data_IF_868793594707
#
_entry.id   IF_868793594707
#
_cell.length_a   1.000
_cell.length_b   1.000
_cell.length_c   1.000
_cell.angle_alpha   90.00
_cell.angle_beta   90.00
_cell.angle_gamma   90.00
#
_symmetry.space_group_name_H-M   'P 1'
#
loop_
_entity.id
_entity.type
_entity.pdbx_description
1 polymer ?
#
# COMPACT_ATOMS: atom_id res chain seq x y z
N UNK A 1 10.56 33.78 -19.21
CA UNK A 1 9.75 34.38 -18.07
C UNK A 1 10.23 33.47 -16.44
N UNK A 2 9.99 34.60 -15.69
CA UNK A 2 10.65 33.74 -14.58
C UNK A 2 9.24 32.98 -13.73
N UNK A 3 9.77 32.10 -13.45
CA UNK A 3 8.49 30.92 -12.38
C UNK A 3 9.33 31.77 -11.11
N UNK A 4 8.14 32.59 -10.09
CA UNK A 4 7.63 32.42 -8.94
C UNK A 4 8.60 31.68 -8.13
N UNK A 5 9.27 31.64 -7.21
CA UNK A 5 10.00 30.61 -6.22
C UNK A 5 9.06 30.56 -5.29
N UNK A 6 7.75 30.25 -5.25
CA UNK A 6 6.73 29.55 -4.20
C UNK A 6 7.61 28.17 -3.86
N UNK A 7 7.81 28.09 -2.45
CA UNK A 7 8.12 26.58 -2.13
C UNK A 7 6.88 26.07 -2.00
N UNK A 8 6.72 24.17 -2.48
CA UNK A 8 5.39 23.90 -3.04
C UNK A 8 4.95 23.71 -1.72
N UNK A 9 3.91 23.88 -1.60
CA UNK A 9 3.29 23.35 -0.29
C UNK A 9 2.72 21.64 -0.03
N UNK A 10 2.91 21.11 1.73
CA UNK A 10 3.15 20.11 1.43
C UNK A 10 1.82 19.17 0.71
N UNK A 11 0.42 19.69 0.41
CA UNK A 11 -0.38 19.54 -0.41
C UNK A 11 0.00 19.36 -2.05
N UNK A 12 1.00 20.23 -2.48
CA UNK A 12 1.05 20.63 -3.27
C UNK A 12 2.59 19.22 -4.33
N UNK A 13 2.92 18.68 -3.10
CA UNK A 13 4.30 17.65 -3.37
C UNK A 13 3.09 16.55 -3.02
N UNK A 14 2.00 16.32 -2.52
CA UNK A 14 1.09 15.34 -2.18
C UNK A 14 0.30 15.17 -3.55
N UNK A 15 0.44 16.37 -4.37
CA UNK A 15 -0.75 16.02 -5.92
C UNK A 15 0.80 14.95 -6.98
N UNK A 16 1.23 15.42 -6.86
CA UNK A 16 2.90 14.47 -7.62
C UNK A 16 2.77 13.21 -7.14
N UNK A 17 2.23 12.35 -6.06
CA UNK A 17 1.46 10.83 -6.43
C UNK A 17 0.84 10.61 -7.23
N UNK A 18 -0.60 11.37 -7.54
CA UNK A 18 -1.83 11.19 -7.76
C UNK A 18 -1.53 10.59 -9.79
N UNK A 19 -2.49 9.65 -9.86
CA UNK A 19 -2.22 9.44 -11.20
C UNK A 19 -2.39 10.36 -12.40
N UNK A 20 -1.41 10.51 -13.29
CA UNK A 20 -1.17 11.68 -14.97
C UNK A 20 -2.54 11.23 -15.05
N UNK A 21 -2.36 12.34 -16.42
CA UNK A 21 -4.12 12.35 -17.35
C UNK A 21 -4.15 11.09 -17.80
N UNK A 22 -3.29 10.26 -18.62
CA UNK A 22 -2.80 9.05 -19.57
C UNK A 22 -3.54 8.01 -18.28
N UNK A 23 -3.18 8.03 -17.28
CA UNK A 23 -3.23 6.88 -15.79
C UNK A 23 -4.83 7.23 -15.74
N UNK A 24 -4.97 8.27 -15.59
CA UNK A 24 -6.44 8.29 -15.00
C UNK A 24 -7.33 8.28 -15.81
N UNK A 25 -6.99 7.85 -17.51
CA UNK A 25 -7.90 7.55 -18.64
C UNK A 25 -8.07 6.13 -18.49
N UNK A 26 -7.04 5.23 -18.27
CA UNK A 26 -6.44 4.26 -18.18
C UNK A 26 -7.56 3.37 -17.15
N UNK A 27 -7.25 4.24 -15.80
CA UNK A 27 -8.19 3.64 -14.86
C UNK A 27 -9.70 4.20 -14.65
N UNK A 28 -10.02 5.23 -16.05
CA UNK A 28 -11.23 5.38 -15.79
C UNK A 28 -11.63 3.90 -17.01
N UNK A 29 -11.08 3.40 -17.78
CA UNK A 29 -11.62 2.37 -18.87
C UNK A 29 -11.73 1.06 -17.79
N UNK A 30 -10.64 1.07 -16.87
CA UNK A 30 -10.91 -0.18 -15.71
C UNK A 30 -12.46 -0.01 -14.94
N UNK A 31 -12.66 1.21 -14.66
CA UNK A 31 -13.33 1.50 -13.14
C UNK A 31 -15.01 2.29 -13.55
N UNK A 32 -14.61 3.10 -14.83
CA UNK A 32 -16.39 3.64 -14.88
C UNK A 32 -17.31 2.49 -15.60
N UNK A 33 -18.69 3.08 -15.30
CA UNK A 33 -19.56 2.76 -16.25
C UNK A 33 -19.71 2.02 -17.83
N UNK A 34 -19.93 1.16 -18.17
CA UNK A 34 -19.77 0.60 -19.87
C UNK A 34 -19.73 2.29 -20.65
N UNK A 35 -20.65 2.76 -20.54
CA UNK A 35 -20.06 3.69 -21.89
C UNK A 35 -18.94 4.63 -21.44
N UNK A 36 -18.99 5.22 -20.19
CA UNK A 36 -17.53 5.74 -19.97
C UNK A 36 -16.28 5.02 -19.97
N UNK A 37 -16.44 4.20 -19.69
CA UNK A 37 -15.39 3.26 -19.76
C UNK A 37 -15.00 3.03 -21.53
N UNK A 38 -15.80 2.82 -22.35
CA UNK A 38 -15.70 2.86 -23.65
C UNK A 38 -14.79 4.28 -24.25
N UNK A 39 -15.33 5.04 -24.01
CA UNK A 39 -14.57 6.64 -23.82
C UNK A 39 -13.78 6.66 -23.56
N UNK A 40 -13.42 6.32 -22.41
CA UNK A 40 -11.83 6.35 -22.20
C UNK A 40 -10.74 5.25 -22.40
N UNK A 41 -11.20 4.33 -22.62
CA UNK A 41 -10.44 3.40 -23.50
C UNK A 41 -9.83 3.75 -24.89
N UNK A 42 -10.98 4.72 -25.45
CA UNK A 42 -10.53 5.15 -26.88
C UNK A 42 -9.89 6.40 -26.54
N UNK A 43 -10.18 7.17 -25.81
CA UNK A 43 -8.88 8.20 -25.50
C UNK A 43 -7.74 7.93 -25.52
N UNK A 44 -7.61 7.30 -24.59
CA UNK A 44 -6.06 6.31 -24.15
C UNK A 44 -5.75 5.61 -25.58
N UNK A 45 -6.71 4.62 -25.91
CA UNK A 45 -5.77 3.59 -27.00
C UNK A 45 -5.64 5.13 -28.18
N UNK A 46 -5.89 6.05 -28.25
CA UNK A 46 -5.60 6.87 -29.71
C UNK A 46 -3.85 7.04 -29.93
N UNK A 47 -3.49 7.61 -28.29
CA UNK A 47 -2.29 7.52 -28.40
C UNK A 47 -1.09 6.20 -27.71
N UNK A 48 -1.76 5.33 -27.51
CA UNK A 48 -0.83 4.41 -26.40
C UNK A 48 -1.00 3.00 -26.80
N UNK A 49 0.03 2.62 -27.40
CA UNK A 49 0.40 0.39 -27.29
C UNK A 49 -0.01 -0.05 -26.20
N UNK A 50 -1.21 -0.87 -25.71
CA UNK A 50 -1.27 -1.17 -24.29
C UNK A 50 0.53 -2.02 -23.50
N UNK A 51 1.16 -2.54 -24.74
CA UNK A 51 1.98 -3.09 -24.40
C UNK A 51 3.57 -2.38 -24.14
N UNK A 52 3.48 -1.36 -24.64
CA UNK A 52 4.64 -0.47 -24.57
C UNK A 52 4.71 0.74 -23.57
N UNK A 53 3.27 0.96 -23.34
CA UNK A 53 2.76 1.92 -22.55
C UNK A 53 3.07 1.60 -20.90
N UNK A 54 2.51 0.18 -20.71
CA UNK A 54 2.98 -0.52 -19.39
C UNK A 54 4.61 -0.80 -18.85
N UNK A 55 5.34 -0.23 -18.81
CA UNK A 55 6.59 0.11 -19.60
C UNK A 55 7.27 0.96 -18.25
N UNK A 56 8.53 0.94 -17.76
CA UNK A 56 9.38 1.93 -17.13
C UNK A 56 8.10 2.53 -16.10
N UNK A 57 8.07 3.86 -15.92
CA UNK A 57 7.11 4.41 -14.69
C UNK A 57 5.58 3.90 -14.52
N UNK A 58 5.08 3.45 -16.32
CA UNK A 58 3.98 2.42 -16.01
C UNK A 58 3.98 1.21 -15.67
N UNK A 59 4.85 0.18 -15.11
CA UNK A 59 4.91 -0.77 -14.72
C UNK A 59 4.27 -1.27 -14.00
N UNK A 60 4.02 -0.64 -12.94
CA UNK A 60 3.05 -0.74 -11.68
C UNK A 60 1.66 -0.74 -12.20
N UNK A 61 1.03 -0.53 -13.06
CA UNK A 61 -0.06 -0.13 -13.46
C UNK A 61 -0.55 -1.57 -14.66
N UNK A 62 0.89 -2.73 -14.54
CA UNK A 62 0.42 -4.12 -16.23
C UNK A 62 -0.48 -4.97 -14.99
N UNK A 63 -0.58 -4.79 -13.58
CA UNK A 63 -1.38 -5.76 -12.67
C UNK A 63 -2.86 -5.48 -12.70
N UNK A 64 -3.14 -4.11 -13.67
CA UNK A 64 -4.45 -3.95 -14.31
C UNK A 64 -4.89 -3.97 -14.83
N UNK A 65 -4.19 -4.60 -15.95
CA UNK A 65 -4.63 -5.36 -17.47
C UNK A 65 -5.93 -6.10 -17.68
N UNK A 66 -5.82 -7.49 -16.13
CA UNK A 66 -7.07 -8.45 -16.23
C UNK A 66 -8.48 -7.70 -15.77
N UNK A 67 -8.18 -6.09 -14.97
CA UNK A 67 -9.00 -5.37 -14.51
C UNK A 67 -9.85 -4.57 -15.95
N UNK A 68 -8.70 -3.58 -16.81
CA UNK A 68 -9.39 -3.17 -18.01
C UNK A 68 -9.87 -4.37 -18.83
N UNK A 69 -9.50 -6.00 -19.26
CA UNK A 69 -9.80 -6.60 -19.99
C UNK A 69 -11.35 -6.54 -19.51
N UNK A 70 -11.54 -7.21 -18.15
CA UNK A 70 -12.83 -7.69 -17.59
C UNK A 70 -13.78 -6.38 -17.78
N UNK A 71 -13.27 -5.39 -17.56
CA UNK A 71 -14.10 -4.15 -18.10
C UNK A 71 -14.85 -3.77 -19.27
N UNK A 72 -13.71 -3.73 -20.50
CA UNK A 72 -13.94 -3.98 -21.84
C UNK A 72 -14.90 -4.73 -22.28
N UNK A 73 -14.46 -6.19 -21.98
CA UNK A 73 -15.16 -7.30 -22.53
C UNK A 73 -16.61 -7.50 -22.22
N UNK A 74 -16.59 -7.16 -21.41
CA UNK A 74 -18.19 -6.71 -20.53
C UNK A 74 -19.04 -6.08 -20.77
N UNK A 75 -18.62 -4.58 -21.20
CA UNK A 75 -19.36 -3.88 -22.02
C UNK A 75 -18.83 -3.75 -23.44
N UNK A 76 -18.64 -4.78 -24.17
CA UNK A 76 -19.02 -4.82 -25.55
C UNK A 76 -18.00 -4.48 -26.03
N UNK A 77 -16.99 -3.30 -25.71
CA UNK A 77 -15.62 -2.39 -26.63
C UNK A 77 -16.01 -2.87 -27.98
N UNK A 78 -16.33 -1.66 -28.95
CA UNK A 78 -15.59 -1.80 -30.60
C UNK A 78 -13.95 -2.41 -30.21
N UNK A 79 -13.20 -3.10 -30.62
CA UNK A 79 -11.77 -3.45 -30.42
C UNK A 79 -11.47 -3.99 -31.31
N UNK A 80 -10.40 -3.62 -31.92
CA UNK A 80 -9.86 -4.51 -33.02
C UNK A 80 -9.05 -5.89 -32.28
N UNK A 81 -8.87 -6.74 -33.36
CA UNK A 81 -8.35 -8.23 -33.04
C UNK A 81 -6.86 -8.08 -31.76
N UNK A 82 -6.41 -7.25 -32.70
CA UNK A 82 -5.27 -7.06 -31.62
C UNK A 82 -4.89 -6.93 -29.97
N UNK A 83 -6.33 -5.80 -30.05
CA UNK A 83 -6.41 -5.61 -28.12
C UNK A 83 -7.54 -6.57 -28.12
N UNK A 84 -8.66 -7.30 -28.72
CA UNK A 84 -9.12 -8.34 -28.07
C UNK A 84 -7.92 -9.68 -27.49
N UNK A 85 -7.22 -9.99 -28.67
CA UNK A 85 -6.11 -11.01 -28.46
C UNK A 85 -5.06 -10.46 -26.92
N UNK A 86 -5.17 -9.64 -27.00
CA UNK A 86 -3.89 -8.67 -25.81
C UNK A 86 -4.91 -9.06 -24.46
N UNK A 87 -5.93 -8.77 -24.58
CA UNK A 87 -6.92 -8.39 -23.41
C UNK A 87 -7.45 -9.58 -22.98
N UNK A 88 -7.63 -11.02 -23.26
CA UNK A 88 -7.59 -11.85 -23.53
C UNK A 88 -6.73 -12.72 -23.03
N UNK A 89 -5.21 -12.40 -23.46
CA UNK A 89 -4.38 -13.20 -23.06
C UNK A 89 -3.51 -12.55 -21.17
N UNK A 90 -4.11 -11.11 -21.08
CA UNK A 90 -4.00 -10.85 -19.71
C UNK A 90 -5.12 -11.42 -18.53
N UNK A 91 -6.35 -11.34 -18.99
CA UNK A 91 -7.20 -12.45 -18.74
C UNK A 91 -6.79 -13.69 -18.02
N UNK A 92 -6.37 -14.36 -19.11
CA UNK A 92 -6.18 -15.79 -19.28
C UNK A 92 -4.65 -16.02 -18.37
N UNK A 93 -3.93 -15.05 -18.51
CA UNK A 93 -2.62 -14.73 -17.62
C UNK A 93 -2.86 -14.89 -15.96
N UNK A 94 -3.76 -14.01 -15.51
CA UNK A 94 -3.73 -13.39 -14.78
C UNK A 94 -4.52 -14.37 -13.67
N UNK A 95 -5.68 -15.08 -14.01
CA UNK A 95 -6.77 -16.28 -13.81
C UNK A 95 -5.77 -17.23 -13.22
N UNK A 96 -4.28 -17.43 -14.31
CA UNK A 96 -3.91 -18.50 -13.71
C UNK A 96 -3.06 -18.39 -12.77
N UNK A 97 -2.27 -17.09 -12.75
CA UNK A 97 -1.29 -16.57 -11.69
C UNK A 97 -2.30 -16.58 -10.14
N UNK A 98 -3.69 -15.86 -10.36
CA UNK A 98 -4.56 -15.85 -9.45
C UNK A 98 -4.81 -17.25 -8.47
N UNK A 99 -5.32 -18.36 -9.33
CA UNK A 99 -5.46 -19.89 -8.71
C UNK A 99 -4.04 -20.52 -7.88
N UNK A 100 -3.02 -19.97 -8.36
CA UNK A 100 -1.85 -20.31 -7.92
C UNK A 100 -1.39 -19.44 -6.81
N UNK A 101 -1.88 -18.12 -6.53
CA UNK A 101 -1.84 -17.41 -5.30
C UNK A 101 -3.25 -17.77 -4.30
N UNK A 102 -4.03 -18.48 -4.70
CA UNK A 102 -5.24 -18.87 -4.11
C UNK A 102 -4.90 -20.07 -3.07
N UNK A 103 -4.58 -20.83 -4.03
CA UNK A 103 -4.14 -22.41 -2.85
C UNK A 103 -3.62 -21.82 -2.13
N UNK A 104 -2.15 -21.15 -2.16
CA UNK A 104 -1.19 -20.93 -1.17
C UNK A 104 -2.19 -19.82 -0.51
N UNK A 105 -2.40 -18.61 -0.53
CA UNK A 105 -3.56 -18.03 0.61
C UNK A 105 -4.04 -19.14 1.53
N UNK A 106 -4.88 -20.16 0.88
CA UNK A 106 -5.82 -21.06 1.44
C UNK A 106 -4.68 -21.73 2.63
N UNK A 107 -3.42 -22.48 2.21
CA UNK A 107 -2.76 -23.39 2.62
C UNK A 107 -2.03 -21.88 4.26
N UNK A 108 -1.96 -20.80 3.98
CA UNK A 108 -1.49 -19.99 4.68
C UNK A 108 -2.47 -19.79 6.09
N UNK A 109 -3.74 -19.50 5.16
CA UNK A 109 -4.50 -19.11 6.49
C UNK A 109 -5.23 -20.53 7.34
N UNK A 110 -5.16 -21.92 6.24
CA UNK A 110 -5.65 -23.49 7.45
C UNK A 110 -4.34 -23.19 8.12
N UNK A 111 -3.21 -22.86 7.62
CA UNK A 111 -2.25 -22.74 9.10
C UNK A 111 -2.00 -22.15 9.89
N UNK A 112 -2.40 -20.84 10.36
CA UNK A 112 -2.77 -19.69 10.99
C UNK A 112 -3.67 -20.30 11.89
N UNK A 113 -5.31 -20.57 11.21
CA UNK A 113 -5.87 -21.13 12.22
C UNK A 113 -5.99 -22.37 12.89
N UNK A 114 -5.80 -23.27 12.27
CA UNK A 114 -5.24 -24.95 12.58
C UNK A 114 -4.12 -24.43 14.08
N UNK A 115 -3.14 -23.81 14.44
CA UNK A 115 -2.50 -23.14 15.04
C UNK A 115 -2.89 -22.37 16.20
N UNK A 116 -4.18 -21.89 16.15
CA UNK A 116 -5.21 -20.97 17.27
C UNK A 116 -3.95 -19.52 17.25
N UNK A 117 -3.89 -19.02 16.23
CA UNK A 117 -2.83 -17.70 15.95
C UNK A 117 -3.70 -16.50 15.36
N UNK A 118 -4.28 -15.71 16.45
CA UNK A 118 -5.46 -14.74 15.93
C UNK A 118 -4.61 -13.87 14.57
N UNK A 119 -5.05 -13.30 13.65
CA UNK A 119 -4.74 -12.74 12.39
C UNK A 119 -6.27 -12.19 12.37
N UNK A 120 -5.80 -10.37 11.45
CA UNK A 120 -6.21 -10.16 10.10
C UNK A 120 -5.67 -10.00 8.79
N UNK A 121 -6.77 -10.67 8.05
CA UNK A 121 -5.99 -10.19 5.90
C UNK A 121 -6.16 -8.61 6.26
N UNK A 122 -4.86 -7.95 5.41
CA UNK A 122 -4.89 -6.90 5.13
C UNK A 122 -4.53 -6.41 3.60
N UNK A 123 -4.81 -5.33 3.71
CA UNK A 123 -4.20 -4.53 2.15
C UNK A 123 -4.59 -5.13 1.31
N UNK A 124 -4.38 -5.41 0.33
CA UNK A 124 -4.33 -5.64 -0.80
C UNK A 124 -5.51 -7.28 -1.12
N UNK A 125 -4.89 -8.04 -0.45
CA UNK A 125 -5.85 -9.27 -0.32
C UNK A 125 -6.96 -9.31 0.51
N UNK A 126 -6.92 -8.24 1.49
CA UNK A 126 -8.23 -8.34 1.89
C UNK A 126 -9.69 -7.83 1.45
N UNK A 127 -8.84 -6.41 0.18
CA UNK A 127 -9.99 -5.90 -0.81
C UNK A 127 -10.75 -6.91 -1.56
N UNK A 128 -9.41 -7.52 -2.49
CA UNK A 128 -9.13 -8.83 -3.20
C UNK A 128 -10.64 -9.80 -2.90
N UNK A 129 -10.19 -10.45 -1.49
CA UNK A 129 -11.27 -11.97 -1.15
C UNK A 129 -12.67 -10.95 -0.52
N UNK A 130 -12.51 -9.81 -0.17
CA UNK A 130 -14.24 -9.21 0.45
C UNK A 130 -14.62 -8.27 -0.19
N UNK A 131 -14.23 -7.29 -1.29
CA UNK A 131 -14.46 -6.35 -1.62
C UNK A 131 -14.81 -6.39 -3.70
N UNK A 132 -14.00 -6.91 -4.13
CA UNK A 132 -13.55 -7.21 -5.31
C UNK A 132 -15.07 -8.23 -5.78
N UNK A 133 -15.39 -7.87 -6.70
CA UNK A 133 -16.66 -8.94 -7.31
C UNK A 133 -15.86 -10.14 -7.79
N UNK A 134 -14.82 -9.95 -8.48
CA UNK A 134 -14.16 -10.85 -9.06
C UNK A 134 -12.60 -10.56 -8.20
N UNK A 135 -12.68 -11.70 -7.05
CA UNK A 135 -11.01 -11.66 -6.37
C UNK A 135 -10.09 -12.05 -7.22
N UNK A 136 -9.92 -13.05 -8.27
CA UNK A 136 -8.76 -13.29 -9.12
C UNK A 136 -8.56 -12.36 -10.65
N UNK A 137 -9.75 -11.32 -10.49
CA UNK A 137 -9.23 -9.75 -11.70
C UNK A 137 -8.44 -9.06 -11.03
N UNK A 138 -8.09 -9.51 -9.41
CA UNK A 138 -7.11 -8.09 -9.07
C UNK A 138 -5.72 -8.74 -8.50
N UNK A 139 -4.92 -8.29 -9.37
CA UNK A 139 -4.20 -8.43 -9.09
C UNK A 139 -2.91 -8.75 -7.90
N UNK A 140 -2.44 -9.95 -7.16
CA UNK A 140 -1.97 -9.52 -6.01
C UNK A 140 -0.96 -10.44 -5.88
N UNK A 141 0.54 -9.66 -4.75
CA UNK A 141 1.65 -10.29 -5.48
C UNK A 141 2.29 -10.80 -4.05
N UNK A 142 1.69 -10.27 -3.44
CA UNK A 142 2.32 -10.51 -2.03
C UNK A 142 0.50 -11.04 -0.33
N UNK A 143 0.79 -11.98 0.34
CA UNK A 143 -0.10 -11.63 1.22
C UNK A 143 0.34 -10.93 2.79
N UNK A 144 -0.18 -10.32 3.24
CA UNK A 144 -0.33 -8.97 3.94
C UNK A 144 -1.44 -9.55 5.10
N UNK A 145 -0.60 -9.89 6.37
CA UNK A 145 -1.14 -10.22 7.88
C UNK A 145 -0.76 -8.97 8.84
N UNK A 146 -2.22 -8.62 9.66
CA UNK A 146 -1.58 -8.05 11.15
C UNK A 146 -2.07 -8.93 11.86
N UNK A 147 -1.03 -9.14 13.24
CA UNK A 147 -0.79 -10.15 13.77
C UNK A 147 -0.56 -8.65 14.69
N UNK A 148 -0.45 -9.19 16.64
CA UNK A 148 -0.56 -8.77 17.63
C UNK A 148 0.97 -8.83 18.11
N UNK A 149 1.99 -7.91 18.27
CA UNK A 149 3.49 -7.57 18.46
C UNK A 149 3.94 -9.27 19.24
N UNK A 150 3.00 -9.55 20.13
CA UNK A 150 3.88 -10.67 21.12
C UNK A 150 3.14 -11.70 20.90
N UNK A 151 2.35 -11.60 19.41
CA UNK A 151 1.85 -12.98 18.77
C UNK A 151 2.91 -13.07 17.50
N UNK A 152 3.32 -12.26 17.23
CA UNK A 152 4.14 -12.13 15.97
C UNK A 152 5.28 -13.78 15.74
N UNK A 153 6.14 -13.87 17.07
CA UNK A 153 6.97 -14.86 16.99
C UNK A 153 6.20 -16.34 16.57
N UNK A 154 4.77 -16.36 17.23
CA UNK A 154 4.01 -17.83 17.58
C UNK A 154 3.64 -17.62 15.92
N UNK A 155 2.99 -16.71 15.07
CA UNK A 155 2.85 -17.06 13.51
C UNK A 155 3.86 -17.08 12.72
N UNK A 156 4.92 -16.84 13.23
CA UNK A 156 6.14 -16.86 11.81
C UNK A 156 6.61 -18.46 12.64
N UNK A 157 6.59 -19.07 13.65
CA UNK A 157 6.67 -19.94 13.97
C UNK A 157 5.62 -21.39 12.98
N UNK A 158 4.51 -20.59 13.64
CA UNK A 158 3.33 -21.56 12.33
C UNK A 158 3.50 -21.74 10.97
N UNK A 159 3.65 -20.92 10.49
CA UNK A 159 3.82 -20.78 9.32
C UNK A 159 5.30 -21.69 8.49
N UNK A 160 6.25 -21.59 9.39
CA UNK A 160 7.43 -22.16 9.13
C UNK A 160 7.06 -23.80 9.31
N UNK A 161 6.40 -24.11 10.12
CA UNK A 161 5.96 -25.53 10.27
C UNK A 161 5.39 -25.65 9.11
N UNK A 162 4.83 -25.32 8.83
CA UNK A 162 3.59 -25.51 7.42
C UNK A 162 4.40 -24.94 6.36
N UNK A 163 6.09 -25.34 6.34
CA UNK A 163 6.93 -25.34 5.22
C UNK A 163 7.11 -24.20 4.79
N UNK A 164 6.92 -22.83 4.88
CA UNK A 164 7.46 -21.48 4.61
C UNK A 164 8.52 -21.25 4.90
N UNK A 165 9.90 -20.33 4.58
CA UNK A 165 11.02 -20.00 4.59
C UNK A 165 11.02 -18.81 5.40
N UNK A 166 11.63 -18.21 6.40
CA UNK A 166 12.01 -16.91 6.68
C UNK A 166 12.88 -16.00 6.23
N UNK A 167 12.54 -15.09 5.37
CA UNK A 167 13.17 -14.01 4.93
C UNK A 167 13.48 -12.99 5.97
N UNK A 168 14.88 -12.35 5.88
CA UNK A 168 15.28 -11.04 6.58
C UNK A 168 14.14 -9.99 6.34
N UNK A 169 13.59 -9.77 7.57
CA UNK A 169 12.79 -8.76 7.37
C UNK A 169 13.26 -7.16 7.85
N UNK A 170 12.39 -6.40 7.02
CA UNK A 170 12.83 -4.86 6.53
C UNK A 170 12.68 -4.03 7.82
N UNK A 171 11.87 -4.04 8.48
CA UNK A 171 11.52 -3.29 9.61
C UNK A 171 10.33 -3.20 10.45
N UNK A 172 8.96 -3.56 10.70
CA UNK A 172 8.29 -4.09 11.56
C UNK A 172 7.18 -5.03 11.50
N UNK A 173 7.91 -5.93 11.59
CA UNK A 173 7.44 -7.37 11.03
C UNK A 173 8.19 -8.82 11.11
N UNK A 174 7.03 -9.88 10.30
CA UNK A 174 8.21 -10.74 10.00
C UNK A 174 8.22 -11.28 7.87
N UNK A 175 8.65 -11.33 7.53
CA UNK A 175 8.41 -11.60 6.19
C UNK A 175 9.14 -13.32 6.06
N UNK A 176 8.49 -13.46 5.17
CA UNK A 176 8.32 -15.25 4.96
C UNK A 176 7.94 -15.40 3.86
N UNK A 177 8.72 -16.37 2.75
CA UNK A 177 8.51 -16.91 1.55
C UNK A 177 7.72 -18.22 1.46
N UNK A 178 7.06 -18.32 0.96
CA UNK A 178 6.11 -19.81 0.23
C UNK A 178 7.26 -20.38 -0.87
N UNK A 179 7.52 -22.01 -0.71
CA UNK A 179 8.35 -22.31 -1.94
C UNK A 179 8.42 -22.18 -3.29
N UNK A 180 6.73 -21.62 -3.66
CA UNK A 180 6.60 -21.53 -5.01
C UNK A 180 6.72 -20.04 -4.90
N UNK A 181 7.48 -19.21 -4.49
CA UNK A 181 8.00 -17.86 -4.28
C UNK A 181 7.02 -16.35 -4.31
N UNK A 182 5.99 -17.34 -3.35
CA UNK A 182 4.86 -15.88 -2.66
C UNK A 182 5.52 -15.61 -1.13
N UNK A 183 5.60 -14.10 -1.47
CA UNK A 183 6.07 -13.76 -0.15
C UNK A 183 4.86 -13.59 0.90
N UNK A 184 5.01 -14.42 2.24
CA UNK A 184 3.65 -13.60 3.03
C UNK A 184 4.47 -12.72 4.06
N UNK A 185 4.00 -11.55 4.94
CA UNK A 185 4.41 -10.24 5.30
C UNK A 185 3.21 -10.46 6.61
N UNK A 186 3.98 -10.75 7.59
CA UNK A 186 3.47 -10.27 8.88
C UNK A 186 3.64 -8.51 9.69
N UNK A 187 2.95 -8.14 9.69
CA UNK A 187 3.11 -6.73 10.12
C UNK A 187 2.50 -6.60 11.55
N UNK A 188 3.24 -5.93 12.20
CA UNK A 188 2.26 -5.52 13.79
C UNK A 188 1.91 -4.33 13.90
N UNK A 189 1.81 -3.59 12.60
CA UNK A 189 1.10 -2.05 12.56
C UNK A 189 0.46 -1.93 11.49
N UNK A 190 -0.62 -1.01 11.02
CA UNK A 190 -1.53 -1.09 9.96
C UNK A 190 -0.49 -0.36 9.01
N UNK A 191 0.17 1.01 9.37
CA UNK A 191 0.83 1.65 8.87
C UNK A 191 2.17 1.70 9.43
N UNK A 192 3.26 1.86 8.42
CA UNK A 192 4.97 1.42 8.69
C UNK A 192 5.48 2.83 9.05
N UNK A 193 4.51 3.70 9.04
CA UNK A 193 5.19 5.49 9.80
C UNK A 193 5.20 4.91 11.54
N UNK A 194 6.14 5.80 11.83
CA UNK A 194 6.38 6.28 13.63
C UNK A 194 4.96 7.60 13.44
N UNK A 195 3.71 7.30 12.77
CA UNK A 195 2.51 8.04 13.12
C UNK A 195 2.09 7.50 14.52
N UNK A 196 1.14 8.23 15.16
CA UNK A 196 -0.25 7.48 16.11
C UNK A 196 -1.05 6.73 15.50
N UNK A 197 -1.59 5.74 15.96
CA UNK A 197 -2.94 5.14 14.79
C UNK A 197 -3.17 4.26 15.51
N UNK A 198 -4.46 3.47 15.24
CA UNK A 198 -4.82 2.36 15.67
C UNK A 198 -3.95 0.86 15.59
N UNK A 199 -3.75 0.14 17.08
CA UNK A 199 -3.24 -0.85 16.98
C UNK A 199 -3.48 -2.10 16.04
N UNK A 200 -3.19 -3.38 16.24
CA UNK A 200 -3.70 -4.26 15.58
C UNK A 200 -5.06 -4.98 16.35
N UNK A 201 -4.87 -4.79 17.96
CA UNK A 201 -5.90 -5.16 18.59
C UNK A 201 -7.29 -3.76 18.59
N UNK A 202 -6.83 -2.65 18.32
CA UNK A 202 -7.97 -1.55 18.02
C UNK A 202 -9.04 -1.83 16.53
N UNK A 203 -7.74 -2.60 15.38
CA UNK A 203 -8.36 -3.09 14.30
C UNK A 203 -9.51 -4.32 14.22
N UNK A 204 -9.03 -4.79 15.11
CA UNK A 204 -9.43 -6.53 15.19
C UNK A 204 -10.79 -6.53 16.30
N UNK A 205 -10.88 -5.58 17.48
CA UNK A 205 -12.45 -5.17 18.13
C UNK A 205 -13.54 -4.85 17.34
N UNK A 206 -13.34 -3.96 15.99
CA UNK A 206 -13.76 -3.49 14.60
C UNK A 206 -13.90 -4.69 13.50
N UNK A 207 -13.31 -5.75 13.87
CA UNK A 207 -13.20 -6.20 12.35
C UNK A 207 -14.21 -7.17 11.94
N UNK A 208 -14.96 -7.44 10.53
CA UNK A 208 -15.70 -7.83 10.36
C UNK A 208 -15.12 -9.51 10.49
N UNK A 209 -15.74 -10.22 10.69
CA UNK A 209 -15.80 -11.86 10.26
C UNK A 209 -15.91 -12.05 8.85
N UNK A 210 -15.22 -12.93 8.12
CA UNK A 210 -15.43 -13.83 6.75
C UNK A 210 -15.27 -14.83 6.27
N UNK A 211 -15.37 -15.61 5.75
CA UNK A 211 -15.21 -16.84 4.87
C UNK A 211 -14.45 -16.25 3.85
N UNK A 212 -13.10 -16.83 3.80
CA UNK A 212 -11.82 -16.55 2.54
C UNK A 212 -11.73 -18.21 2.20
N UNK A 213 -11.53 -18.76 1.37
CA UNK A 213 -11.27 -19.71 1.03
C UNK A 213 -11.72 -20.95 1.95
N UNK A 214 -12.70 -20.91 2.59
CA UNK A 214 -13.17 -21.49 3.12
C UNK A 214 -12.96 -21.57 4.36
N UNK A 215 -11.93 -20.86 5.26
CA UNK A 215 -11.28 -20.30 6.55
C UNK A 215 -12.35 -19.15 6.78
N UNK A 216 -12.91 -18.94 8.28
CA UNK A 216 -13.25 -18.06 8.90
C UNK A 216 -12.25 -16.99 9.18
N UNK A 217 -11.76 -15.16 8.75
CA UNK A 217 -10.99 -15.07 9.17
C UNK A 217 -11.16 -13.67 9.38
N UNK A 218 -10.41 -12.87 10.20
CA UNK A 218 -10.95 -11.24 10.78
C UNK A 218 -10.28 -10.45 9.07
N UNK A 219 -11.02 -9.44 9.03
CA UNK A 219 -10.61 -7.98 8.12
C UNK A 219 -11.00 -6.80 8.98
N UNK A 220 -10.38 -5.98 8.00
CA UNK A 220 -10.24 -4.45 9.28
C UNK A 220 -11.88 -4.07 8.74
N UNK A 221 -12.24 -3.15 9.48
CA UNK A 221 -13.93 -2.75 9.04
C UNK A 221 -13.81 -2.17 7.88
N UNK A 222 -14.80 -1.68 7.14
CA UNK A 222 -14.65 -0.84 5.44
C UNK A 222 -13.67 0.59 6.05
N UNK A 223 -14.34 1.30 6.95
CA UNK A 223 -13.42 2.37 6.92
C UNK A 223 -11.88 2.25 7.18
N UNK A 224 -11.51 1.62 8.15
CA UNK A 224 -9.99 1.20 8.16
C UNK A 224 -9.62 0.86 7.27
N UNK A 225 -10.22 0.17 6.11
CA UNK A 225 -9.56 -0.56 5.11
C UNK A 225 -9.59 0.52 3.99
N UNK A 226 -10.20 1.35 4.16
CA UNK A 226 -10.70 2.93 2.72
C UNK A 226 -9.01 3.29 3.83
N UNK A 227 -9.07 3.93 4.66
CA UNK A 227 -8.01 4.79 5.10
C UNK A 227 -6.30 4.20 5.13
N UNK A 228 -6.56 2.33 4.99
CA UNK A 228 -5.16 1.95 4.64
C UNK A 228 -4.89 1.83 3.74
N UNK A 229 -5.75 1.53 2.69
CA UNK A 229 -5.80 1.75 1.76
C UNK A 229 -4.82 2.83 0.69
N UNK A 230 -5.67 4.15 1.05
CA UNK A 230 -5.49 5.71 0.86
C UNK A 230 -4.19 6.15 1.43
N UNK A 231 -3.75 5.97 2.79
CA UNK A 231 -2.95 6.36 3.24
C UNK A 231 -1.83 5.62 3.53
N UNK A 232 -1.96 4.13 2.43
CA UNK A 232 -0.29 3.41 1.91
C UNK A 232 -0.10 3.96 0.93
N UNK A 233 -1.31 4.34 -0.20
CA UNK A 233 -0.86 5.25 -1.46
C UNK A 233 0.27 6.19 -1.27
N UNK A 234 0.19 7.14 -0.13
CA UNK A 234 1.31 8.42 0.06
C UNK A 234 2.39 7.48 0.51
N UNK A 235 2.28 7.44 1.32
CA UNK A 235 3.22 6.89 2.55
C UNK A 235 4.58 5.52 2.05
N UNK A 236 4.01 4.67 1.18
CA UNK A 236 4.73 3.43 0.69
C UNK A 236 5.66 3.78 -0.57
N UNK A 237 6.60 3.51 -0.73
CA UNK A 237 7.42 3.27 -1.94
C UNK A 237 6.37 2.45 -3.20
N UNK A 238 5.31 1.86 -2.89
CA UNK A 238 4.68 1.19 -3.81
C UNK A 238 4.04 2.30 -4.81
N UNK A 239 4.14 3.52 -4.69
CA UNK A 239 2.76 4.52 -5.36
C UNK A 239 3.09 4.01 -6.77
N UNK A 240 3.77 3.64 -7.32
CA UNK A 240 3.65 3.77 -8.96
C UNK A 240 2.54 2.92 -9.28
N UNK A 241 1.89 1.81 -8.31
CA UNK A 241 1.12 0.92 -9.04
C UNK A 241 -0.40 1.38 -9.30
N UNK A 242 -0.62 2.74 -9.16
CA UNK A 242 -2.21 3.17 -9.19
C UNK A 242 -3.65 2.20 -8.46
N UNK A 243 -3.00 1.27 -8.33
CA UNK A 243 -4.26 -0.09 -7.83
C UNK A 243 -4.74 0.74 -6.45
N UNK A 244 -4.22 1.44 -5.72
CA UNK A 244 -4.74 2.31 -4.32
C UNK A 244 -6.28 2.58 -5.18
N UNK A 245 -6.41 2.89 -6.37
CA UNK A 245 -7.12 3.96 -6.84
C UNK A 245 -8.33 2.69 -6.92
N UNK A 246 -8.29 1.55 -7.59
CA UNK A 246 -8.98 1.19 -8.04
C UNK A 246 -9.29 0.31 -6.54
N UNK A 247 -8.98 -0.05 -5.44
CA UNK A 247 -9.02 -0.39 -4.40
C UNK A 247 -9.84 0.27 -3.36
N UNK A 248 -9.72 1.62 -3.37
CA UNK A 248 -10.43 2.58 -2.87
C UNK A 248 -11.73 2.87 -3.43
N UNK A 249 -12.08 3.14 -4.57
CA UNK A 249 -13.12 3.09 -5.59
C UNK A 249 -13.99 2.22 -5.14
N UNK A 250 -13.54 0.34 -5.30
CA UNK A 250 -14.40 -0.23 -4.78
C UNK A 250 -14.97 -0.28 -3.54
N UNK A 251 -14.13 -0.37 -2.45
CA UNK A 251 -14.46 0.04 -0.86
C UNK A 251 -15.48 0.95 -1.07
N UNK A 252 -15.15 1.94 -1.63
CA UNK A 252 -16.57 3.10 -1.24
C UNK A 252 -17.97 2.75 -2.19
N UNK A 253 -18.15 2.22 -2.73
CA UNK A 253 -18.74 2.11 -4.00
C UNK A 253 -19.84 0.13 -3.62
N UNK A 254 -18.92 -0.55 -2.81
CA UNK A 254 -19.03 -1.71 -2.35
C UNK A 254 -19.71 -2.35 -0.72
N UNK A 255 -19.41 -0.89 -0.05
CA UNK A 255 -19.23 -1.01 1.20
C UNK A 255 -20.00 0.28 1.93
N UNK A 256 -21.27 -0.29 1.64
CA UNK A 256 -22.15 0.68 2.01
C UNK A 256 -22.49 1.44 2.94
N UNK A 257 -21.84 0.57 3.82
CA UNK A 257 -21.68 0.81 5.69
C UNK A 257 -20.33 1.51 5.98
N UNK A 258 -19.91 2.34 5.24
CA UNK A 258 -19.04 3.15 5.90
C UNK A 258 -18.76 4.28 6.69
N UNK A 259 -18.15 3.60 8.01
CA UNK A 259 -18.39 4.61 9.24
C UNK A 259 -17.83 6.13 9.02
N UNK A 260 -18.02 6.80 8.19
CA UNK A 260 -17.60 8.26 7.74
C UNK A 260 -17.09 9.20 9.18
N UNK A 261 -17.96 9.07 10.08
CA UNK A 261 -17.13 10.23 11.02
C UNK A 261 -15.68 9.88 11.47
N UNK A 262 -16.25 7.97 11.97
CA UNK A 262 -15.04 7.38 12.62
C UNK A 262 -13.50 7.34 11.42
N UNK A 263 -14.54 7.26 10.15
CA UNK A 263 -12.86 7.38 9.73
C UNK A 263 -12.07 9.14 9.94
N UNK A 264 -12.98 10.17 9.29
CA UNK A 264 -12.38 11.35 9.46
C UNK A 264 -11.75 11.76 10.98
N UNK A 265 -12.28 11.00 12.29
CA UNK A 265 -11.52 10.81 13.50
C UNK A 265 -10.14 10.76 13.04
N UNK A 266 -10.20 9.06 12.82
CA UNK A 266 -8.90 8.42 12.96
C UNK A 266 -7.90 9.08 11.79
N UNK A 267 -8.89 10.00 10.98
CA UNK A 267 -7.61 10.47 9.69
C UNK A 267 -6.86 11.86 10.46
N UNK A 268 -7.66 12.33 11.73
CA UNK A 268 -7.33 13.52 12.21
C UNK A 268 -6.13 12.71 13.42
N UNK A 269 -6.47 11.93 13.75
CA UNK A 269 -5.87 11.37 15.15
C UNK A 269 -4.42 10.63 14.81
N UNK A 270 -4.40 10.20 12.94
CA UNK A 270 -3.26 9.24 12.76
C UNK A 270 -2.11 10.64 11.74
N UNK A 271 -2.51 11.89 11.95
CA UNK A 271 -1.71 12.31 10.77
C UNK A 271 -2.06 12.46 9.29
N UNK A 272 -3.22 11.46 9.44
CA UNK A 272 -2.86 11.42 7.80
C UNK A 272 -4.19 12.26 6.87
N UNK A 273 -4.54 13.07 7.69
CA UNK A 273 -6.02 13.89 7.11
C UNK A 273 -5.38 14.58 5.57
N UNK A 274 -4.47 15.26 5.36
CA UNK A 274 -3.71 15.53 4.29
C UNK A 274 -3.54 14.15 3.14
N UNK A 275 -2.19 13.33 3.04
CA UNK A 275 -2.90 11.92 2.12
C UNK A 275 -4.50 11.65 1.99
N UNK A 276 -5.08 11.54 2.63
CA UNK A 276 -6.48 11.22 2.68
C UNK A 276 -6.93 12.57 2.03
N UNK A 277 -7.14 13.02 2.16
CA UNK A 277 -7.70 14.54 1.32
C UNK A 277 -7.35 14.82 0.00
N UNK A 278 -5.73 14.46 -0.12
CA UNK A 278 -5.64 14.17 -1.50
C UNK A 278 -5.98 12.88 -2.68
N UNK A 279 -5.65 11.86 -2.18
CA UNK A 279 -6.54 10.09 -2.35
C UNK A 279 -7.79 10.24 -2.67
N UNK A 280 -8.70 11.19 -1.61
CA UNK A 280 -10.16 11.16 -1.70
C UNK A 280 -10.83 12.36 -2.65
N UNK A 281 -10.09 12.72 -2.44
CA UNK A 281 -10.32 14.57 -3.39
C UNK A 281 -10.01 14.05 -4.96
N UNK A 282 -8.80 12.93 -5.62
CA UNK A 282 -9.04 12.66 -6.96
C UNK A 282 -9.85 11.62 -6.67
N UNK A 283 -10.14 10.57 -6.15
CA UNK A 283 -11.56 9.47 -6.23
C UNK A 283 -12.87 10.20 -6.74
N UNK A 284 -12.81 11.57 -6.00
CA UNK A 284 -14.32 12.17 -6.03
C UNK A 284 -13.94 12.80 -7.63
N UNK A 285 -13.01 13.45 -7.86
CA UNK A 285 -12.55 14.69 -8.82
C UNK A 285 -13.04 14.11 -10.19
N UNK A 286 -11.57 13.16 -10.09
CA UNK A 286 -11.71 12.68 -11.36
C UNK A 286 -12.18 10.92 -11.59
N UNK A 287 -12.35 10.60 -10.60
CA UNK A 287 -13.13 8.84 -11.08
C UNK A 287 -14.40 8.72 -10.55
N UNK A 288 -15.41 9.56 -10.35
CA UNK A 288 -16.33 10.12 -9.78
C UNK A 288 -17.13 8.74 -8.55
N UNK A 289 -16.16 8.52 -7.53
CA UNK A 289 -16.19 7.77 -6.83
C UNK A 289 -17.34 8.94 -5.73
N UNK A 290 -18.68 8.54 -4.93
CA UNK A 290 -19.47 8.92 -4.35
C UNK A 290 -18.68 9.05 -2.76
N UNK A 291 -17.50 10.22 -2.62
CA UNK A 291 -16.85 10.49 -1.85
C UNK A 291 -17.91 11.89 -0.71
N UNK A 292 -18.44 11.52 0.24
CA UNK A 292 -19.61 12.88 0.64
C UNK A 292 -18.21 14.01 0.59
N UNK A 293 -19.39 14.91 0.31
CA UNK A 293 -18.46 16.97 0.65
C UNK A 293 -18.04 16.94 2.47
N UNK A 294 -18.69 16.81 3.04
CA UNK A 294 -18.42 16.44 4.12
C UNK A 294 -16.93 16.17 4.64
N UNK A 295 -17.17 15.14 4.54
CA UNK A 295 -15.66 13.89 4.81
C UNK A 295 -14.49 15.25 3.71
N UNK A 296 -14.80 15.22 2.68
CA UNK A 296 -13.57 16.16 1.73
C UNK A 296 -13.61 17.01 2.89
N UNK A 297 -14.53 18.05 3.03
CA UNK A 297 -14.19 19.36 4.06
C UNK A 297 -13.49 19.22 5.09
N UNK A 298 -13.96 18.23 5.52
CA UNK A 298 -13.36 18.00 7.67
C UNK A 298 -12.01 17.09 7.10
N UNK A 299 -11.43 16.88 6.20
CA UNK A 299 -9.93 16.05 5.73
C UNK A 299 -9.30 17.35 5.55
N UNK A 300 -10.15 18.62 4.76
CA UNK A 300 -9.79 20.00 4.57
C UNK A 300 -8.84 20.96 5.81
N UNK A 301 -10.01 20.40 6.93
CA UNK A 301 -10.21 21.66 8.13
C UNK A 301 -8.79 20.93 9.03
N UNK A 302 -8.89 19.65 9.13
CA UNK A 302 -8.10 18.62 9.74
C UNK A 302 -6.52 18.61 9.20
N UNK A 303 -6.44 18.99 8.19
CA UNK A 303 -4.82 19.34 7.01
C UNK A 303 -4.36 20.60 7.66
N UNK A 304 -5.39 21.41 7.49
CA UNK A 304 -5.17 23.06 8.21
C UNK A 304 -4.23 22.98 9.80
N UNK A 305 -4.92 22.23 10.03
CA UNK A 305 -4.46 22.18 12.11
C UNK A 305 -3.24 20.75 12.02
N UNK A 306 -2.27 20.15 10.42
CA UNK A 306 -1.53 19.60 11.14
C UNK A 306 -0.37 20.09 11.42
N UNK A 307 0.10 19.40 12.30
CA UNK A 307 1.75 19.59 13.13
C UNK A 307 2.49 19.35 11.84
N UNK A 308 3.86 20.57 12.25
CA UNK A 308 4.76 20.59 11.73
C UNK A 308 5.88 19.52 11.37
N UNK A 309 5.12 18.20 12.70
CA UNK A 309 5.73 16.80 12.32
C UNK A 309 4.90 16.21 11.17
N UNK A 310 3.74 16.12 11.16
CA UNK A 310 3.09 15.52 10.13
C UNK A 310 3.58 16.26 8.72
N UNK A 311 3.60 17.65 8.28
CA UNK A 311 4.17 17.96 7.74
C UNK A 311 5.43 17.77 7.00
N UNK A 312 6.68 17.36 7.65
CA UNK A 312 7.56 16.84 7.67
C UNK A 312 7.53 15.56 6.88
N UNK A 313 6.71 14.81 7.66
CA UNK A 313 6.44 13.17 7.07
C UNK A 313 6.33 12.85 5.97
N UNK A 314 4.65 13.94 5.29
CA UNK A 314 4.59 14.42 4.16
C UNK A 314 5.36 14.28 3.22
N UNK A 315 6.53 15.64 3.36
CA UNK A 315 7.25 16.24 2.31
C UNK A 315 8.51 15.45 2.00
N UNK A 316 8.59 14.25 3.18
CA UNK A 316 9.61 12.99 3.01
C UNK A 316 8.67 11.94 1.98
N UNK A 317 7.43 11.50 2.64
CA UNK A 317 6.92 10.43 1.97
C UNK A 317 6.66 10.90 0.33
N UNK A 318 6.27 12.42 -0.14
CA UNK A 318 6.32 12.78 -1.18
C UNK A 318 7.64 12.70 -2.42
N UNK A 319 8.38 13.05 -1.38
CA UNK A 319 9.90 13.03 -2.56
C UNK A 319 10.03 11.31 -2.59
N UNK A 320 10.39 10.88 -3.46
CA UNK A 320 10.72 9.80 -4.00
C UNK A 320 11.50 9.11 -3.85
N UNK A 321 12.90 10.29 -3.29
CA UNK A 321 14.29 9.90 -3.17
C UNK A 321 14.50 9.41 -1.55
N UNK A 322 14.69 8.17 -1.83
CA UNK A 322 15.33 6.72 -0.28
C UNK A 322 15.70 7.30 0.97
N UNK A 323 15.54 6.91 1.48
CA UNK A 323 15.73 7.20 2.98
C UNK A 323 15.67 8.78 3.85
N UNK A 324 14.14 8.35 4.50
CA UNK A 324 14.00 9.64 5.33
C UNK A 324 14.85 9.59 6.05
N UNK A 325 15.21 10.87 6.36
CA UNK A 325 16.32 11.97 6.94
C UNK A 325 15.67 11.05 8.47
N UNK A 326 16.92 10.47 9.31
CA UNK A 326 16.40 10.03 10.85
C UNK A 326 16.54 12.13 11.67
N UNK A 327 16.93 12.67 11.08
CA UNK A 327 16.92 14.08 11.72
C UNK A 327 15.58 14.54 11.63
N UNK A 328 14.50 14.38 10.31
CA UNK A 328 13.55 14.58 10.29
C UNK A 328 12.63 13.94 11.09
N UNK A 329 12.70 12.27 11.09
CA UNK A 329 11.87 11.28 12.02
C UNK A 329 12.33 11.87 13.28
N UNK A 330 13.12 11.72 13.81
CA UNK A 330 13.59 12.80 15.23
C UNK A 330 12.81 13.63 15.62
N UNK A 331 13.23 15.27 14.60
CA UNK A 331 12.46 16.26 14.95
C UNK A 331 11.02 15.97 14.72
N UNK A 332 10.43 14.99 14.15
CA UNK A 332 9.07 15.09 14.35
C UNK A 332 8.26 14.21 15.08
N UNK A 333 9.14 12.59 16.02
CA UNK A 333 8.82 11.65 16.07
C UNK A 333 8.62 12.47 18.11
N UNK A 334 7.13 12.06 18.73
CA UNK A 334 7.07 12.49 20.21
C UNK A 334 8.07 11.57 20.52
N UNK A 335 7.89 11.62 22.02
CA UNK A 335 8.89 11.28 22.92
C UNK A 335 8.87 9.31 22.85
N UNK A 336 7.85 9.08 22.92
CA UNK A 336 7.31 7.03 22.99
C UNK A 336 8.14 6.61 21.32
N UNK A 337 7.76 7.91 20.00
CA UNK A 337 8.33 7.08 19.16
C UNK A 337 10.01 7.56 19.17
N UNK A 338 10.88 8.73 19.69
CA UNK A 338 11.79 8.74 19.76
C UNK A 338 12.70 7.63 20.36
N UNK A 339 11.79 7.05 21.14
CA UNK A 339 12.55 5.88 22.28
C UNK A 339 12.68 4.49 21.20
N UNK A 340 11.41 4.15 20.24
CA UNK A 340 11.70 3.49 19.02
C UNK A 340 12.66 3.69 17.90
N UNK A 341 12.66 4.95 17.46
CA UNK A 341 13.75 6.02 16.40
C UNK A 341 15.61 5.28 16.69
N UNK A 342 15.13 5.60 18.41
CA UNK A 342 16.65 5.34 18.92
C UNK A 342 16.92 3.60 19.41
N UNK A 343 16.00 3.05 19.11
CA UNK A 343 16.48 1.55 19.03
C UNK A 343 16.38 1.28 17.63
N UNK A 344 15.77 1.39 16.51
CA UNK A 344 16.38 1.45 15.50
C UNK A 344 17.60 1.40 15.01
N UNK A 345 17.76 2.39 15.79
CA UNK A 345 19.49 2.83 15.34
C UNK A 345 20.62 2.53 15.57
N UNK A 346 20.54 2.15 17.38
CA UNK A 346 21.20 1.81 17.97
C UNK A 346 21.44 0.25 17.97
N UNK A 347 20.07 -0.32 17.95
CA UNK A 347 19.77 -1.45 18.12
C UNK A 347 18.75 -2.65 17.16
N UNK A 348 19.20 -2.31 15.79
CA UNK A 348 18.30 -2.88 14.61
C UNK A 348 18.56 -4.44 15.11
N UNK A 349 17.35 -4.89 14.28
CA UNK A 349 17.55 -6.50 14.35
C UNK A 349 18.41 -7.17 13.97
N UNK A 350 19.25 -8.06 14.22
CA UNK A 350 20.56 -8.59 13.99
C UNK A 350 20.30 -9.44 12.23
N UNK A 351 18.88 -9.85 12.10
CA UNK A 351 18.39 -10.03 10.72
C UNK A 351 18.46 -9.56 10.00
N UNK A 352 18.05 -7.74 10.17
CA UNK A 352 18.06 -6.61 9.21
C UNK A 352 19.89 -6.41 8.95
N UNK A 353 20.55 -6.60 9.76
CA UNK A 353 21.86 -5.88 9.53
C UNK A 353 22.37 -6.96 8.77
N UNK A 354 22.07 -8.85 9.14
CA UNK A 354 23.01 -9.62 8.23
C UNK A 354 22.41 -9.12 6.81
N UNK A 355 21.36 -8.85 6.71
CA UNK A 355 20.69 -8.97 5.15
C UNK A 355 20.82 -7.67 4.61
N UNK A 356 21.31 -6.36 5.39
CA UNK A 356 21.87 -4.96 4.93
C UNK A 356 23.33 -5.62 4.19
N UNK A 357 23.71 -6.46 4.97
CA UNK A 357 25.27 -6.38 5.32
C UNK A 357 25.96 -7.31 3.87
N UNK A 358 24.66 -8.11 3.29
CA UNK A 358 25.07 -9.03 1.97
C UNK A 358 25.23 -10.56 2.60
N UNK A 359 24.44 -10.72 4.06
CA UNK A 359 24.75 -12.42 4.60
C UNK A 359 26.25 -12.80 4.70
N UNK A 360 27.20 -11.96 5.05
CA UNK A 360 28.73 -12.04 5.04
C UNK A 360 29.31 -12.99 5.96
N UNK A 361 28.72 -13.59 6.74
CA UNK A 361 28.80 -14.17 7.73
C UNK A 361 29.62 -13.07 8.87
N UNK A 362 29.73 -12.12 8.81
CA UNK A 362 30.25 -10.89 9.87
C UNK A 362 29.27 -11.08 11.21
N UNK A 363 29.84 -10.68 12.07
CA UNK A 363 28.65 -10.46 13.74
C UNK A 363 28.00 -9.15 13.25
N UNK A 364 26.91 -9.62 13.92
CA UNK A 364 25.87 -8.19 14.14
C UNK A 364 26.27 -7.15 14.32
N UNK A 365 27.41 -6.97 15.64
CA UNK A 365 28.13 -5.85 15.74
C UNK A 365 29.01 -5.16 15.52
N UNK A 366 29.97 -5.97 14.04
CA UNK A 366 30.52 -5.21 13.05
C UNK A 366 29.50 -4.65 11.99
N UNK A 367 28.40 -5.26 11.59
CA UNK A 367 27.47 -4.60 10.40
C UNK A 367 26.71 -3.67 10.96
N UNK A 368 26.63 -3.51 12.75
CA UNK A 368 25.92 -2.03 13.08
C UNK A 368 27.48 -1.51 12.72
N UNK A 369 28.30 -1.52 13.54
CA UNK A 369 29.62 -0.27 13.28
C UNK A 369 29.72 0.13 11.93
N UNK A 370 29.90 -0.72 11.31
CA UNK A 370 30.03 -0.40 9.38
C UNK A 370 28.42 0.24 9.36
N UNK A 371 27.50 0.10 9.14
CA UNK A 371 26.27 0.87 9.18
C UNK A 371 25.98 2.36 9.49
N UNK A 372 27.00 2.19 11.05
CA UNK A 372 26.42 3.63 11.58
C UNK A 372 27.86 4.67 10.89
N UNK A 373 28.94 4.35 10.65
CA UNK A 373 30.04 4.78 10.08
C UNK A 373 29.33 5.33 8.43
N UNK A 374 28.96 4.29 7.99
CA UNK A 374 28.37 4.80 6.79
C UNK A 374 27.43 5.65 6.57
N UNK A 375 26.33 5.73 7.68
CA UNK A 375 25.21 6.65 8.00
C UNK A 375 26.23 8.74 8.56
N UNK A 376 27.27 8.06 9.20
CA UNK A 376 28.03 9.29 9.49
C UNK A 376 29.17 9.68 8.72
N UNK A 377 29.36 9.25 7.36
CA UNK A 377 30.20 9.63 6.11
C UNK A 377 29.59 10.39 5.30
N UNK A 378 27.87 9.92 5.09
CA UNK A 378 27.12 10.44 4.44
C UNK A 378 26.55 11.78 4.85
N UNK A 379 26.66 11.75 6.44
CA UNK A 379 25.88 13.34 7.44
C UNK A 379 27.16 13.93 6.86
N UNK A 380 28.62 13.63 7.20
CA UNK A 380 29.97 14.42 6.24
C UNK A 380 29.64 14.79 5.55
N UNK A 381 29.43 14.31 4.67
CA UNK A 381 29.87 14.87 2.63
C UNK A 381 28.66 15.74 2.76
N UNK A 382 27.17 15.60 3.20
CA UNK A 382 26.31 16.66 2.63
C UNK A 382 26.55 17.95 3.25
N UNK A 383 27.01 17.92 4.95
CA UNK A 383 27.89 19.23 5.03
C UNK A 383 29.01 19.47 4.62
N UNK A 384 29.77 19.21 4.31
CA UNK A 384 30.80 19.35 3.17
C UNK A 384 30.35 20.05 1.93
N UNK A 385 29.12 19.55 1.33
CA UNK A 385 28.49 20.44 -0.23
C UNK A 385 27.45 21.65 0.25
N UNK A 386 27.60 21.87 1.18
CA UNK A 386 26.76 22.80 1.86
C UNK A 386 27.84 24.39 2.62
N UNK A 387 28.61 24.30 2.44
CA UNK A 387 30.12 24.70 2.73
C UNK A 387 31.12 25.23 1.61
#
# INVERSE_FOLDING_TARGET
MSRSGRVPSPLDLLTGVLPEADQTDFLLACLAPAPAAVAAWRRWRAHHVPAEWLTGRNEGLRGLSALLASSLLAAGAPLDDRDVAWLRGALLHEERRSRTFRAILGEVLAALDAGGVPFLLAKGVAVAETVSPQPWVRHSHDVDLLVASDRLDEAARTLRRAGLSEQPAQVAGRSLIHRKGLPIMLHTRPIALPLPGPTVEDLARRAERVSVLGVVVSVPAADDLLLHVCGHAVTSASRRTARWVCDAHEIVLRRPRLDWPRFLATAAATGLAAPLATTLGYLADAMGTPVPATIREGLGRATAGATCLERELLVHAARLEGDVSFRSLWAAAGTRSRVTLLRWVLAPDPRYLHWVGGNSGRSALLLQAQRLLRGWRRVARVRAQQR
#
